data_IF_353199941913
#
_entry.id   IF_353199941913
#
_cell.length_a   1.000
_cell.length_b   1.000
_cell.length_c   1.000
_cell.angle_alpha   90.00
_cell.angle_beta   90.00
_cell.angle_gamma   90.00
#
_symmetry.space_group_name_H-M   'P 1'
#
loop_
_entity.id
_entity.type
_entity.pdbx_description
1 polymer ?
#
# COMPACT_ATOMS: atom_id res chain seq x y z
N UNK A 1 -10.64 -70.80 -41.72
CA UNK A 1 -9.73 -70.55 -41.05
C UNK A 1 -8.62 -71.42 -40.35
N UNK A 2 -7.49 -72.09 -40.73
CA UNK A 2 -7.01 -73.30 -40.14
C UNK A 2 -6.46 -73.51 -38.62
N UNK A 3 -6.80 -73.94 -37.96
CA UNK A 3 -6.61 -74.33 -36.50
C UNK A 3 -4.60 -74.54 -36.50
N UNK A 4 -3.70 -73.14 -36.32
CA UNK A 4 -2.26 -73.12 -35.63
C UNK A 4 -2.06 -73.85 -34.10
N UNK A 5 -1.85 -75.08 -34.20
CA UNK A 5 -1.16 -75.80 -33.51
C UNK A 5 0.25 -75.21 -32.81
N UNK A 6 0.27 -74.26 -31.65
CA UNK A 6 1.12 -73.74 -30.28
C UNK A 6 1.81 -75.77 -30.22
N UNK A 7 3.37 -75.59 -30.63
CA UNK A 7 4.10 -76.49 -30.59
C UNK A 7 5.09 -76.12 -29.45
N UNK A 8 4.67 -77.25 -28.27
CA UNK A 8 5.55 -77.02 -26.85
C UNK A 8 6.84 -77.68 -27.55
N UNK A 9 7.76 -76.51 -26.54
CA UNK A 9 9.67 -76.31 -26.32
C UNK A 9 9.61 -77.92 -26.10
N UNK A 10 10.85 -78.78 -27.10
CA UNK A 10 11.40 -79.70 -26.60
C UNK A 10 12.50 -79.53 -25.38
N UNK A 11 12.56 -80.75 -24.76
CA UNK A 11 13.64 -80.56 -23.58
C UNK A 11 15.07 -79.73 -24.28
N UNK A 12 15.13 -80.41 -25.36
CA UNK A 12 16.30 -80.18 -26.21
C UNK A 12 16.46 -78.68 -26.43
N UNK A 13 15.73 -77.94 -26.10
CA UNK A 13 15.84 -76.53 -26.25
C UNK A 13 15.20 -75.46 -25.53
N UNK A 14 15.24 -76.53 -23.89
CA UNK A 14 15.60 -75.23 -22.81
C UNK A 14 17.01 -74.86 -22.88
N UNK A 15 17.68 -73.71 -22.11
CA UNK A 15 18.84 -73.38 -21.71
C UNK A 15 19.37 -74.06 -20.93
N UNK A 16 20.86 -74.72 -21.12
CA UNK A 16 21.25 -75.50 -20.14
C UNK A 16 21.61 -74.62 -18.58
N UNK A 17 21.47 -75.11 -17.43
CA UNK A 17 21.51 -74.35 -16.34
C UNK A 17 23.04 -74.66 -16.28
N UNK A 18 23.81 -73.05 -15.76
CA UNK A 18 25.02 -73.13 -15.90
C UNK A 18 25.79 -74.06 -14.48
N UNK A 19 26.74 -74.97 -14.70
CA UNK A 19 27.33 -75.95 -14.05
C UNK A 19 27.40 -75.09 -12.76
N UNK A 20 27.67 -74.07 -12.40
CA UNK A 20 28.51 -73.25 -11.15
C UNK A 20 27.20 -73.31 -10.83
N UNK A 21 26.01 -72.60 -11.32
CA UNK A 21 24.46 -72.27 -10.25
C UNK A 21 24.30 -73.87 -9.96
N UNK A 22 24.16 -74.83 -10.86
CA UNK A 22 24.18 -75.72 -10.17
C UNK A 22 24.66 -76.62 -9.01
N UNK A 23 26.31 -76.52 -9.01
CA UNK A 23 26.74 -76.85 -7.60
C UNK A 23 26.50 -75.67 -6.24
N UNK A 24 26.00 -74.46 -7.11
CA UNK A 24 26.03 -73.59 -5.70
C UNK A 24 24.21 -74.62 -5.01
N UNK A 25 23.40 -74.38 -5.86
CA UNK A 25 22.22 -74.65 -5.35
C UNK A 25 22.24 -76.62 -4.55
N UNK A 26 23.47 -77.09 -4.81
CA UNK A 26 23.82 -78.64 -3.72
C UNK A 26 24.22 -78.65 -3.24
N UNK A 27 24.97 -77.56 -2.50
CA UNK A 27 25.61 -76.68 -1.62
C UNK A 27 24.39 -75.83 -0.71
N UNK A 28 23.35 -75.35 -1.23
CA UNK A 28 22.59 -74.14 -0.66
C UNK A 28 22.12 -74.80 0.87
N UNK A 29 21.83 -75.12 2.03
CA UNK A 29 21.34 -75.09 3.28
C UNK A 29 20.40 -74.17 3.94
N UNK A 30 19.27 -74.51 3.10
CA UNK A 30 18.47 -73.53 3.57
C UNK A 30 17.72 -73.33 5.27
N UNK A 31 18.80 -74.37 5.74
CA UNK A 31 18.50 -74.47 7.68
C UNK A 31 19.42 -73.14 7.87
N UNK A 32 20.55 -72.76 7.31
CA UNK A 32 21.12 -71.65 7.57
C UNK A 32 21.10 -70.28 7.89
N UNK A 33 19.54 -70.42 7.20
CA UNK A 33 18.83 -68.82 6.99
C UNK A 33 18.54 -68.88 8.22
N UNK A 34 18.46 -67.68 8.76
CA UNK A 34 18.04 -67.55 10.56
C UNK A 34 16.59 -67.03 10.08
N UNK A 35 15.91 -67.13 11.06
CA UNK A 35 14.01 -66.78 11.23
C UNK A 35 14.45 -65.77 11.34
N UNK A 36 14.00 -64.61 10.96
CA UNK A 36 13.53 -63.12 11.04
C UNK A 36 12.07 -62.88 11.37
N UNK A 37 11.47 -62.82 13.03
CA UNK A 37 10.71 -62.89 13.54
C UNK A 37 10.16 -61.18 13.17
N UNK A 38 9.32 -60.82 11.68
CA UNK A 38 9.12 -59.47 11.95
C UNK A 38 7.77 -59.29 13.31
N UNK A 39 7.89 -58.08 13.50
CA UNK A 39 7.31 -57.60 14.95
C UNK A 39 6.61 -56.67 14.57
N UNK A 40 5.36 -56.18 14.06
CA UNK A 40 4.55 -54.85 13.94
C UNK A 40 4.31 -54.05 15.16
N UNK A 41 5.00 -52.59 15.11
CA UNK A 41 4.73 -52.52 16.18
C UNK A 41 3.56 -51.30 16.06
N UNK A 42 2.18 -52.04 16.68
CA UNK A 42 1.09 -51.78 17.17
C UNK A 42 1.64 -50.65 18.29
N UNK A 43 1.51 -49.40 18.47
CA UNK A 43 1.70 -48.55 19.99
C UNK A 43 0.11 -48.42 20.19
N UNK A 44 -0.21 -49.05 21.38
CA UNK A 44 -1.67 -48.21 21.86
C UNK A 44 -1.24 -46.69 22.17
N UNK A 45 -2.29 -45.93 22.15
CA UNK A 45 -2.32 -44.86 23.17
C UNK A 45 -1.44 -44.70 24.65
N UNK A 46 -1.40 -43.50 24.25
CA UNK A 46 -0.37 -43.85 25.94
C UNK A 46 -1.61 -43.23 26.72
N UNK A 47 -1.37 -42.88 28.08
CA UNK A 47 -1.97 -42.28 29.15
C UNK A 47 -2.27 -40.59 28.89
N UNK A 48 -1.09 -40.46 28.51
CA UNK A 48 -0.94 -38.80 27.98
C UNK A 48 -1.54 -38.49 27.13
N UNK A 49 -1.82 -39.37 25.85
CA UNK A 49 -2.83 -38.81 24.16
C UNK A 49 -4.76 -39.01 25.23
N UNK A 50 -4.67 -39.93 25.55
CA UNK A 50 -6.03 -40.20 26.39
C UNK A 50 -6.71 -38.97 27.31
N UNK A 51 -5.44 -38.59 27.78
CA UNK A 51 -5.95 -37.24 28.92
C UNK A 51 -6.13 -35.81 27.92
N UNK A 52 -4.73 -35.97 27.40
CA UNK A 52 -4.89 -34.89 25.87
C UNK A 52 -6.32 -34.59 25.01
N UNK A 53 -6.89 -35.82 25.06
CA UNK A 53 -8.08 -36.16 24.01
C UNK A 53 -9.24 -35.76 25.00
N UNK A 54 -9.27 -36.20 26.40
CA UNK A 54 -10.33 -36.09 26.82
C UNK A 54 -10.32 -34.18 26.87
N UNK A 55 -9.43 -33.54 27.95
CA UNK A 55 -9.34 -32.03 27.67
C UNK A 55 -9.80 -31.49 26.46
N UNK A 56 -9.66 -32.07 25.29
CA UNK A 56 -10.06 -31.25 24.10
C UNK A 56 -11.57 -31.58 24.00
N UNK A 57 -11.63 -33.01 24.18
CA UNK A 57 -13.09 -33.09 24.41
C UNK A 57 -14.28 -32.42 24.94
N UNK A 58 -13.69 -32.25 26.52
CA UNK A 58 -14.25 -31.34 27.67
C UNK A 58 -14.52 -29.88 26.90
N UNK A 59 -13.26 -29.32 25.91
CA UNK A 59 -13.12 -28.04 25.86
C UNK A 59 -14.05 -27.81 24.26
N UNK A 60 -14.27 -28.82 23.68
CA UNK A 60 -15.29 -28.91 22.63
C UNK A 60 -17.07 -29.05 23.05
N UNK A 61 -17.15 -29.62 24.16
CA UNK A 61 -18.42 -29.48 24.56
C UNK A 61 -18.81 -28.16 25.33
N UNK A 62 -17.99 -27.51 26.20
CA UNK A 62 -17.43 -26.57 26.46
C UNK A 62 -18.58 -25.10 25.50
N UNK A 63 -17.65 -25.24 24.14
CA UNK A 63 -18.09 -24.40 23.33
C UNK A 63 -19.44 -24.79 22.56
N UNK A 64 -20.03 -25.94 22.54
CA UNK A 64 -21.06 -26.33 22.23
C UNK A 64 -22.37 -25.97 22.64
N UNK A 65 -22.02 -26.49 23.94
CA UNK A 65 -23.04 -25.89 25.21
C UNK A 65 -23.32 -24.26 25.54
N UNK A 66 -21.95 -23.22 25.03
CA UNK A 66 -21.72 -21.96 25.06
C UNK A 66 -23.24 -20.96 24.65
N UNK A 67 -23.99 -20.10 26.02
CA UNK A 67 -24.90 -19.80 25.31
C UNK A 67 -24.44 -18.58 25.57
N UNK A 68 -24.92 -18.13 23.90
CA UNK A 68 -24.51 -16.24 23.47
C UNK A 68 -25.39 -15.75 24.30
N UNK A 69 -26.20 -15.97 24.87
CA UNK A 69 -27.14 -14.96 25.41
C UNK A 69 -26.25 -14.42 27.13
N UNK A 70 -25.04 -15.03 27.59
CA UNK A 70 -24.59 -15.05 28.70
C UNK A 70 -23.82 -14.05 27.88
N UNK A 71 -23.26 -13.92 26.88
CA UNK A 71 -22.50 -12.43 26.64
C UNK A 71 -22.57 -11.53 27.15
N UNK A 72 -21.80 -10.43 27.88
CA UNK A 72 -22.34 -9.14 28.14
C UNK A 72 -22.55 -8.16 26.92
N UNK A 73 -23.43 -7.61 26.76
CA UNK A 73 -24.11 -6.54 25.87
C UNK A 73 -22.48 -5.37 25.82
N UNK A 74 -22.20 -5.34 25.00
CA UNK A 74 -21.10 -3.90 24.80
C UNK A 74 -21.75 -3.29 23.50
N UNK A 75 -21.49 -1.75 23.68
CA UNK A 75 -22.23 -1.08 22.85
C UNK A 75 -20.72 -0.72 21.76
N UNK A 76 -21.01 -1.40 20.64
CA UNK A 76 -19.94 -1.13 19.59
C UNK A 76 -19.98 0.40 18.47
N UNK A 77 -19.25 1.20 18.80
CA UNK A 77 -19.10 2.40 18.24
C UNK A 77 -18.45 2.10 17.10
N UNK A 78 -19.10 1.62 16.10
CA UNK A 78 -18.72 1.77 14.77
C UNK A 78 -18.40 3.42 13.72
N UNK A 79 -17.07 3.46 14.05
CA UNK A 79 -16.70 4.90 13.24
C UNK A 79 -17.01 4.82 11.92
N UNK A 80 -18.16 5.00 11.39
CA UNK A 80 -18.38 5.06 9.87
C UNK A 80 -18.33 6.35 9.31
N UNK A 81 -16.95 6.85 8.84
CA UNK A 81 -15.78 7.84 8.64
C UNK A 81 -16.64 7.99 7.42
N UNK A 82 -17.72 9.09 7.08
CA UNK A 82 -18.27 9.68 5.59
C UNK A 82 -16.93 10.34 5.04
N UNK A 83 -16.97 10.03 3.71
CA UNK A 83 -16.02 10.74 2.60
C UNK A 83 -16.21 12.21 3.37
N UNK A 84 -14.80 12.76 3.68
CA UNK A 84 -15.02 14.28 3.96
C UNK A 84 -15.11 14.67 2.23
N UNK A 85 -15.03 16.28 2.67
CA UNK A 85 -14.75 17.37 1.99
C UNK A 85 -13.71 17.22 0.97
N UNK A 86 -12.65 16.57 1.25
CA UNK A 86 -11.33 16.76 0.80
C UNK A 86 -11.53 15.34 -0.31
N UNK A 87 -11.86 14.38 0.44
CA UNK A 87 -12.22 13.08 -0.72
C UNK A 87 -13.10 12.92 -1.62
N UNK A 88 -14.21 13.84 -1.18
CA UNK A 88 -14.96 14.20 -2.61
C UNK A 88 -14.61 15.17 -3.82
N UNK A 89 -14.01 16.24 -3.39
CA UNK A 89 -13.25 17.11 -4.18
C UNK A 89 -11.49 16.15 -4.93
N UNK A 90 -11.02 15.52 -4.37
CA UNK A 90 -10.06 14.52 -5.00
C UNK A 90 -10.85 13.58 -6.39
N UNK A 91 -11.64 13.03 -5.69
CA UNK A 91 -12.88 12.03 -6.53
C UNK A 91 -12.89 12.90 -7.44
N UNK A 92 -13.59 13.96 -7.84
CA UNK A 92 -14.11 15.32 -8.60
C UNK A 92 -13.34 15.19 -9.87
N UNK A 93 -12.15 15.85 -9.08
CA UNK A 93 -10.94 16.02 -9.90
C UNK A 93 -10.44 15.33 -10.83
N UNK A 94 -10.08 13.76 -10.50
CA UNK A 94 -10.12 12.42 -10.91
C UNK A 94 -10.81 12.29 -12.17
N UNK A 95 -12.38 12.35 -11.82
CA UNK A 95 -13.07 12.08 -12.70
C UNK A 95 -13.16 13.06 -14.06
N UNK A 96 -13.01 14.36 -13.66
CA UNK A 96 -12.39 15.54 -15.03
C UNK A 96 -11.78 14.85 -15.75
N UNK A 97 -10.35 14.74 -15.06
CA UNK A 97 -9.34 14.27 -16.03
C UNK A 97 -9.18 13.02 -16.61
N UNK A 98 -10.37 12.08 -16.07
CA UNK A 98 -10.82 10.95 -17.10
C UNK A 98 -11.75 11.18 -17.80
N UNK A 99 -12.14 12.01 -17.89
CA UNK A 99 -13.79 12.42 -19.34
C UNK A 99 -12.74 13.70 -20.16
N UNK A 100 -11.73 14.49 -19.59
CA UNK A 100 -10.61 15.22 -20.66
C UNK A 100 -10.06 14.10 -21.72
N UNK A 101 -9.48 13.03 -21.26
CA UNK A 101 -8.63 12.31 -21.69
C UNK A 101 -9.41 11.45 -22.60
N UNK A 102 -10.46 10.43 -22.27
CA UNK A 102 -11.46 10.20 -22.60
C UNK A 102 -11.89 10.90 -23.95
N UNK A 103 -12.48 12.03 -23.99
CA UNK A 103 -12.46 13.24 -24.99
C UNK A 103 -11.45 13.94 -25.79
N UNK A 104 -10.11 13.37 -25.47
CA UNK A 104 -8.95 14.06 -25.89
C UNK A 104 -8.78 13.90 -27.92
N UNK A 105 -8.95 14.48 -28.51
CA UNK A 105 -8.99 13.84 -30.37
C UNK A 105 -7.40 14.12 -30.34
N UNK A 106 -6.88 12.68 -30.76
CA UNK A 106 -5.17 13.08 -31.72
C UNK A 106 -4.94 13.79 -32.37
N UNK A 107 -6.40 14.65 -32.80
CA UNK A 107 -6.43 15.90 -34.33
C UNK A 107 -6.30 17.09 -33.92
N UNK A 108 -6.08 17.28 -32.24
CA UNK A 108 -6.03 18.63 -31.83
C UNK A 108 -4.30 19.09 -31.85
N UNK A 109 -3.39 17.39 -31.96
CA UNK A 109 -2.21 17.92 -32.03
C UNK A 109 -2.19 18.70 -33.28
N UNK A 110 -1.00 18.97 -32.84
CA UNK A 110 -0.28 20.07 -33.86
C UNK A 110 0.67 19.28 -34.63
N UNK A 111 0.27 18.82 -35.60
CA UNK A 111 1.14 18.04 -36.79
C UNK A 111 2.50 18.86 -37.25
N UNK A 112 3.55 17.69 -36.68
CA UNK A 112 5.22 19.05 -37.04
C UNK A 112 5.40 18.06 -37.94
N UNK A 113 5.77 18.63 -39.02
CA UNK A 113 6.46 18.65 -40.13
C UNK A 113 7.89 18.67 -39.87
N UNK A 114 8.68 17.13 -40.15
CA UNK A 114 9.97 17.81 -39.57
C UNK A 114 10.80 17.88 -40.71
N UNK A 115 11.19 19.22 -41.06
CA UNK A 115 11.99 19.57 -41.77
C UNK A 115 13.16 19.94 -41.93
N UNK A 116 13.96 18.61 -42.32
CA UNK A 116 15.72 18.48 -42.22
C UNK A 116 16.10 19.97 -43.07
N UNK A 117 16.64 20.88 -42.12
CA UNK A 117 17.22 21.83 -42.75
C UNK A 117 18.92 21.48 -43.30
N UNK A 118 18.97 21.18 -44.12
CA UNK A 118 20.56 21.21 -44.89
C UNK A 118 21.03 22.29 -45.01
N UNK A 119 21.50 23.31 -44.03
CA UNK A 119 22.14 24.24 -43.93
C UNK A 119 23.80 24.10 -44.77
N UNK A 120 23.82 24.78 -45.89
CA UNK A 120 25.20 25.04 -46.37
C UNK A 120 25.83 26.33 -46.17
N UNK A 121 26.83 26.04 -45.40
CA UNK A 121 28.05 26.55 -45.10
C UNK A 121 27.44 27.93 -45.51
N UNK A 122 27.37 29.32 -44.81
CA UNK A 122 27.67 30.57 -44.84
C UNK A 122 28.86 31.24 -45.74
N UNK A 123 29.16 32.47 -46.06
CA UNK A 123 29.83 33.38 -46.48
C UNK A 123 30.97 33.45 -45.22
N UNK A 124 30.16 33.31 -44.17
CA UNK A 124 30.83 34.01 -43.11
C UNK A 124 31.58 32.65 -42.61
N UNK A 125 30.83 31.56 -42.03
CA UNK A 125 31.46 30.38 -41.96
C UNK A 125 32.79 29.71 -42.99
N UNK A 126 32.51 29.66 -44.15
CA UNK A 126 33.80 29.45 -45.10
C UNK A 126 34.91 30.28 -44.54
N UNK A 127 34.35 32.15 -44.30
CA UNK A 127 35.66 33.20 -43.95
C UNK A 127 36.30 32.95 -42.94
N UNK A 128 35.50 32.38 -41.58
CA UNK A 128 36.00 32.11 -40.38
C UNK A 128 36.86 30.62 -40.37
N UNK A 129 36.66 29.53 -41.52
CA UNK A 129 37.28 28.45 -41.59
C UNK A 129 39.13 29.02 -42.65
N UNK A 130 38.40 29.40 -43.20
CA UNK A 130 40.10 30.26 -44.32
C UNK A 130 40.56 30.62 -42.94
N UNK A 131 40.24 31.87 -42.11
CA UNK A 131 41.56 32.62 -41.04
C UNK A 131 41.56 31.49 -40.34
N UNK A 132 40.62 30.42 -39.49
CA UNK A 132 41.13 29.32 -38.56
C UNK A 132 42.14 28.39 -39.47
N UNK A 133 42.65 28.20 -40.64
CA UNK A 133 43.43 27.22 -41.38
C UNK A 133 44.75 28.25 -41.83
N UNK A 134 44.37 29.63 -42.04
CA UNK A 134 45.46 30.57 -42.33
C UNK A 134 46.56 30.44 -40.93
N UNK A 135 45.59 30.22 -39.77
CA UNK A 135 46.36 30.69 -38.13
C UNK A 135 47.33 29.38 -38.24
N UNK A 136 46.77 27.97 -38.45
CA UNK A 136 46.83 26.75 -37.98
C UNK A 136 48.61 26.63 -38.87
N UNK A 137 48.40 27.15 -40.13
CA UNK A 137 49.50 27.12 -41.31
C UNK A 137 50.60 28.31 -40.10
N UNK A 138 50.56 29.08 -40.39
CA UNK A 138 51.08 30.54 -39.94
C UNK A 138 51.88 29.79 -38.23
N UNK A 139 51.59 29.02 -37.34
CA UNK A 139 52.04 28.38 -36.16
C UNK A 139 52.56 27.34 -36.66
N UNK A 140 52.29 26.58 -37.35
CA UNK A 140 53.05 24.89 -38.29
C UNK A 140 53.78 25.57 -38.87
N UNK A 141 54.36 26.98 -39.50
CA UNK A 141 55.64 27.50 -39.82
C UNK A 141 56.50 28.32 -39.01
N UNK A 142 56.07 28.29 -37.42
CA UNK A 142 56.45 29.19 -36.72
C UNK A 142 57.71 29.02 -36.02
N UNK A 143 58.92 29.55 -36.25
CA UNK A 143 60.29 29.38 -35.99
C UNK A 143 60.61 30.01 -34.46
N UNK A 144 60.53 28.99 -33.88
CA UNK A 144 60.73 28.94 -32.41
C UNK A 144 62.56 29.79 -31.64
N UNK A 145 63.18 29.84 -32.95
CA UNK A 145 64.56 29.82 -32.86
C UNK A 145 64.59 31.70 -33.24
N UNK A 146 63.48 32.26 -33.65
CA UNK A 146 63.09 33.48 -33.62
C UNK A 146 62.85 34.18 -31.99
N UNK A 147 62.05 33.34 -31.10
CA UNK A 147 61.86 33.63 -30.34
C UNK A 147 62.69 34.86 -28.89
N UNK A 148 62.42 35.91 -28.58
CA UNK A 148 63.60 36.25 -27.64
C UNK A 148 63.63 35.44 -26.11
N UNK A 149 65.09 35.09 -26.00
CA UNK A 149 65.19 34.33 -24.88
C UNK A 149 65.04 35.20 -23.32
N UNK A 150 64.11 34.94 -23.22
CA UNK A 150 63.65 36.02 -21.45
C UNK A 150 64.52 35.32 -20.41
N UNK A 151 65.20 36.13 -19.67
CA UNK A 151 65.43 35.51 -18.51
C UNK A 151 64.86 35.38 -17.50
N UNK A 152 64.38 34.07 -16.59
CA UNK A 152 62.91 34.22 -15.55
C UNK A 152 63.71 34.73 -14.31
N UNK A 153 63.05 35.51 -13.45
CA UNK A 153 63.55 35.74 -12.23
C UNK A 153 62.22 35.29 -11.34
N UNK A 154 62.70 33.90 -11.16
CA UNK A 154 61.73 33.22 -9.81
C UNK A 154 61.73 33.88 -8.66
N UNK A 155 60.63 34.72 -8.75
CA UNK A 155 59.87 34.85 -6.90
C UNK A 155 60.12 33.89 -6.11
N UNK A 156 61.28 33.03 -5.52
CA UNK A 156 61.14 32.31 -4.58
C UNK A 156 60.34 33.03 -2.73
N UNK A 157 59.18 32.78 -3.00
CA UNK A 157 58.29 32.74 -1.61
C UNK A 157 59.07 32.00 -0.78
N UNK A 158 59.80 32.30 0.55
CA UNK A 158 59.73 31.26 1.45
C UNK A 158 58.50 31.08 2.27
N UNK A 159 58.22 30.13 2.71
CA UNK A 159 56.47 29.43 3.48
C UNK A 159 56.71 30.78 4.37
N UNK A 160 55.63 30.94 4.82
CA UNK A 160 55.73 32.00 5.95
C UNK A 160 55.90 31.08 7.23
N UNK A 161 56.14 31.57 8.13
CA UNK A 161 55.82 30.93 9.75
C UNK A 161 54.62 30.37 10.18
N UNK A 162 53.29 30.99 9.32
CA UNK A 162 51.71 30.49 10.36
C UNK A 162 51.45 29.17 8.53
N UNK A 163 52.15 29.18 7.49
CA UNK A 163 52.13 28.18 6.69
C UNK A 163 53.02 26.76 7.01
N UNK A 164 54.01 26.96 7.48
CA UNK A 164 55.01 26.05 8.58
C UNK A 164 54.39 25.49 9.47
N UNK A 165 53.75 25.98 10.30
CA UNK A 165 53.18 25.95 11.63
C UNK A 165 51.96 24.75 10.86
N UNK A 166 50.79 25.24 10.19
CA UNK A 166 50.33 24.51 9.47
C UNK A 166 50.34 23.19 9.13
N UNK A 167 52.01 23.28 8.43
CA UNK A 167 51.98 21.97 7.74
C UNK A 167 52.66 21.16 8.40
N UNK A 168 53.67 21.10 9.71
CA UNK A 168 53.86 20.72 10.80
C UNK A 168 52.86 19.68 11.79
N UNK A 169 51.54 21.04 11.75
CA UNK A 169 50.55 20.27 12.87
C UNK A 169 49.65 19.08 11.61
N UNK A 170 49.64 19.33 10.37
CA UNK A 170 49.32 18.19 9.59
C UNK A 170 49.79 16.85 9.58
N UNK A 171 51.27 17.51 9.13
CA UNK A 171 52.15 15.94 9.30
C UNK A 171 52.09 15.24 10.91
N UNK A 172 51.58 15.78 11.84
CA UNK A 172 52.08 15.47 13.46
C UNK A 172 50.48 14.82 13.58
N UNK A 173 49.41 15.37 12.88
CA UNK A 173 48.37 14.42 12.49
C UNK A 173 48.30 13.48 11.49
N UNK A 174 48.79 13.22 10.64
CA UNK A 174 49.17 12.40 9.72
C UNK A 174 50.33 11.16 10.95
N UNK A 175 51.17 11.73 11.26
CA UNK A 175 52.17 10.47 11.49
C UNK A 175 51.58 9.92 12.67
N UNK A 176 50.29 10.53 13.91
CA UNK A 176 49.39 9.80 15.13
C UNK A 176 48.78 9.21 14.11
N UNK A 177 48.15 8.98 12.78
CA UNK A 177 47.45 8.23 11.99
C UNK A 177 48.06 6.94 11.73
N UNK A 178 49.47 7.39 11.20
CA UNK A 178 49.99 6.67 10.53
C UNK A 178 50.75 4.98 12.01
N UNK A 179 50.91 6.01 13.00
CA UNK A 179 50.92 4.99 14.27
C UNK A 179 50.03 4.72 15.20
N UNK A 180 48.41 5.03 14.87
CA UNK A 180 48.01 4.16 15.39
C UNK A 180 47.58 3.15 15.56
N UNK A 181 47.18 2.43 16.92
CA UNK A 181 46.95 0.59 16.89
C UNK A 181 45.57 0.50 16.76
N UNK A 182 44.98 0.07 16.02
CA UNK A 182 43.81 -0.50 15.68
C UNK A 182 43.51 -1.23 16.71
N UNK A 183 44.34 -2.23 17.41
CA UNK A 183 43.84 -2.97 18.31
C UNK A 183 43.07 -2.17 19.78
N UNK A 184 43.86 -1.25 19.78
CA UNK A 184 43.53 -0.47 20.88
C UNK A 184 41.95 0.49 21.18
N UNK A 185 41.48 -0.26 19.71
CA UNK A 185 39.95 0.45 19.67
C UNK A 185 39.11 -0.49 20.33
N UNK A 186 37.99 -0.04 20.77
CA UNK A 186 37.16 -1.09 21.80
C UNK A 186 36.11 -1.46 20.45
N UNK A 187 36.27 -2.87 20.70
CA UNK A 187 35.42 -3.92 19.79
C UNK A 187 33.74 -3.51 20.39
N UNK A 188 33.06 -2.71 19.42
CA UNK A 188 31.79 -2.70 19.50
C UNK A 188 30.81 -3.60 18.05
N UNK A 189 30.54 -4.21 19.07
CA UNK A 189 29.70 -5.30 18.44
C UNK A 189 28.09 -4.85 18.40
N UNK A 190 27.92 -4.49 16.82
CA UNK A 190 26.84 -4.16 16.59
C UNK A 190 25.92 -5.42 15.94
N UNK A 191 25.12 -5.47 16.94
CA UNK A 191 24.04 -6.40 16.78
C UNK A 191 22.74 -5.68 16.18
N UNK A 192 22.90 -6.10 14.60
CA UNK A 192 21.84 -6.37 13.84
C UNK A 192 20.13 -7.07 14.27
N UNK A 193 19.37 -6.18 14.78
CA UNK A 193 18.09 -6.80 15.02
C UNK A 193 17.65 -7.25 14.57
N UNK A 194 17.70 -8.30 13.27
CA UNK A 194 17.07 -8.56 12.55
C UNK A 194 16.46 -10.01 13.25
N UNK A 195 15.13 -9.51 14.22
CA UNK A 195 13.96 -10.45 14.72
C UNK A 195 13.45 -11.60 13.45
N UNK A 196 13.32 -12.31 13.36
CA UNK A 196 12.99 -13.28 12.74
C UNK A 196 11.24 -13.29 14.07
N UNK A 197 10.30 -12.73 12.97
CA UNK A 197 8.70 -13.46 13.22
C UNK A 197 8.49 -14.13 14.28
N UNK A 198 8.47 -14.23 15.20
CA UNK A 198 8.19 -15.17 16.62
C UNK A 198 6.77 -16.06 16.10
N UNK A 199 6.97 -17.61 16.85
CA UNK A 199 5.92 -18.33 16.57
C UNK A 199 4.56 -17.48 16.88
N UNK A 200 4.30 -17.12 17.81
CA UNK A 200 3.07 -16.19 17.94
C UNK A 200 2.94 -14.96 16.28
N UNK A 201 3.39 -14.60 16.10
CA UNK A 201 3.54 -13.81 15.10
C UNK A 201 3.51 -14.28 13.80
N UNK A 202 3.82 -15.53 13.31
CA UNK A 202 3.15 -16.65 12.59
C UNK A 202 1.88 -16.86 12.49
N UNK A 203 1.71 -17.28 13.76
CA UNK A 203 0.17 -17.92 14.52
C UNK A 203 -0.74 -17.18 13.89
N UNK A 204 -0.54 -15.80 14.08
CA UNK A 204 -1.93 -14.56 13.98
C UNK A 204 -1.61 -14.19 12.62
N UNK A 205 -0.30 -14.34 12.07
CA UNK A 205 -0.61 -14.06 10.32
C UNK A 205 -1.41 -15.11 9.57
N UNK A 206 -1.01 -16.82 10.08
CA UNK A 206 -2.12 -17.69 9.50
C UNK A 206 -2.95 -17.70 10.06
N UNK A 207 -3.96 -17.30 11.02
CA UNK A 207 -5.24 -17.29 11.67
C UNK A 207 -5.87 -15.68 10.73
N UNK A 208 -5.04 -15.13 10.64
CA UNK A 208 -5.75 -13.91 9.47
C UNK A 208 -5.97 -13.74 8.21
N UNK A 209 -4.90 -14.65 7.60
CA UNK A 209 -4.90 -15.27 6.28
C UNK A 209 -6.34 -16.09 5.85
N UNK A 210 -6.16 -17.04 7.28
CA UNK A 210 -7.59 -17.46 7.11
C UNK A 210 -8.27 -17.32 7.31
N UNK A 211 -8.74 -16.31 7.93
CA UNK A 211 -10.10 -15.24 7.62
C UNK A 211 -10.62 -14.99 6.57
N UNK A 212 -9.36 -14.02 6.18
CA UNK A 212 -9.51 -13.45 4.73
C UNK A 212 -9.79 -14.94 3.41
N UNK A 213 -9.03 -15.62 3.18
CA UNK A 213 -9.64 -16.58 2.33
C UNK A 213 -10.89 -17.16 2.67
N UNK A 214 -11.93 -17.47 3.86
CA UNK A 214 -12.71 -17.60 4.31
C UNK A 214 -13.84 -16.80 4.05
N UNK A 215 -13.64 -15.02 3.96
CA UNK A 215 -14.38 -14.56 3.55
C UNK A 215 -14.62 -14.07 2.18
N UNK A 216 -13.11 -14.32 1.53
CA UNK A 216 -13.05 -14.52 -0.08
C UNK A 216 -13.27 -15.25 -1.24
N UNK A 217 -13.46 -16.60 -0.44
CA UNK A 217 -14.40 -17.40 -0.50
C UNK A 217 -15.45 -17.61 -0.51
N UNK A 218 -16.63 -17.25 0.44
CA UNK A 218 -17.83 -17.27 1.33
C UNK A 218 -18.62 -17.29 -0.08
N UNK A 219 -19.54 -18.11 -0.05
CA UNK A 219 -20.55 -18.14 -1.18
C UNK A 219 -21.80 -17.39 -0.73
N UNK A 220 -21.89 -16.23 -1.20
CA UNK A 220 -22.94 -15.61 -0.86
C UNK A 220 -24.66 -16.33 -1.05
N UNK A 221 -24.36 -17.36 -1.86
CA UNK A 221 -25.87 -18.27 -2.04
C UNK A 221 -26.01 -18.95 -0.90
N UNK A 222 -25.44 -18.83 0.37
CA UNK A 222 -25.35 -19.76 1.36
C UNK A 222 -26.39 -18.47 2.19
N UNK A 223 -26.15 -17.14 1.98
CA UNK A 223 -26.83 -16.45 2.70
C UNK A 223 -28.20 -16.90 2.52
N UNK A 224 -29.23 -16.76 3.81
CA UNK A 224 -30.29 -17.20 3.61
C UNK A 224 -31.21 -15.79 3.32
N UNK A 225 -32.06 -16.14 2.05
CA UNK A 225 -33.07 -14.56 1.86
C UNK A 225 -33.99 -14.34 2.98
N UNK A 226 -33.74 -12.78 3.16
CA UNK A 226 -34.45 -12.67 4.44
C UNK A 226 -35.32 -11.32 3.93
N UNK A 227 -36.90 -10.99 3.91
CA UNK A 227 -37.34 -10.06 3.31
C UNK A 227 -37.16 -8.76 4.56
N UNK A 228 -36.17 -7.37 3.63
CA UNK A 228 -36.20 -6.43 4.38
C UNK A 228 -37.31 -5.53 3.79
N UNK A 229 -38.07 -5.49 4.88
CA UNK A 229 -39.26 -3.86 5.25
C UNK A 229 -38.65 -2.33 4.95
N UNK A 230 -38.56 -2.38 4.06
CA UNK A 230 -38.68 -1.01 4.23
C UNK A 230 -39.78 -0.01 4.22
N UNK A 231 -39.76 0.51 5.27
CA UNK A 231 -41.23 1.72 5.62
C UNK A 231 -40.63 2.60 5.33
N UNK A 232 -40.47 3.21 3.89
CA UNK A 232 -41.13 4.66 3.42
C UNK A 232 -42.53 4.98 3.64
N UNK A 233 -42.79 5.67 4.96
CA UNK A 233 -44.13 5.66 4.69
C UNK A 233 -44.03 7.58 3.99
N UNK A 234 -44.95 7.13 3.40
CA UNK A 234 -45.51 8.67 2.34
C UNK A 234 -45.88 9.76 3.22
N UNK A 235 -45.84 10.64 3.41
CA UNK A 235 -46.54 11.69 4.16
C UNK A 235 -47.71 11.67 3.43
N UNK A 236 -48.53 12.03 4.80
CA UNK A 236 -49.97 11.65 4.90
C UNK A 236 -50.64 12.64 4.29
N UNK A 237 -52.05 12.64 3.39
CA UNK A 237 -52.42 13.34 2.37
C UNK A 237 -52.83 14.91 3.67
N UNK A 238 -52.77 14.82 4.87
CA UNK A 238 -53.60 15.15 5.58
C UNK A 238 -52.07 16.37 6.00
N UNK A 239 -50.67 15.65 6.64
CA UNK A 239 -49.11 16.74 6.57
C UNK A 239 -49.32 17.51 5.35
N UNK A 240 -49.35 16.56 3.84
CA UNK A 240 -49.36 17.94 2.85
C UNK A 240 -50.12 18.65 2.37
N UNK A 241 -51.50 18.65 3.24
CA UNK A 241 -52.74 19.98 3.19
C UNK A 241 -52.25 20.64 3.85
N UNK A 242 -51.87 20.29 5.03
CA UNK A 242 -51.12 21.48 6.41
C UNK A 242 -49.93 22.15 6.28
N UNK A 243 -49.07 22.15 5.06
CA UNK A 243 -47.80 22.14 4.61
C UNK A 243 -48.12 23.21 3.46
N UNK A 244 -48.93 23.04 2.63
CA UNK A 244 -49.73 23.72 1.52
C UNK A 244 -50.78 24.79 1.89
N UNK A 245 -51.17 24.77 2.89
CA UNK A 245 -52.18 25.58 3.74
C UNK A 245 -50.77 26.54 4.58
N UNK A 246 -50.13 26.29 5.13
CA UNK A 246 -48.68 27.19 5.84
C UNK A 246 -48.02 27.86 4.06
N UNK A 247 -47.71 27.15 3.71
CA UNK A 247 -47.20 27.78 2.41
C UNK A 247 -47.75 29.18 1.45
N UNK A 248 -49.46 28.49 1.60
CA UNK A 248 -50.04 29.92 1.48
C UNK A 248 -49.81 31.22 2.02
N UNK A 249 -50.14 30.82 3.37
CA UNK A 249 -50.16 31.80 4.88
C UNK A 249 -48.61 32.91 4.32
N UNK A 250 -47.76 31.82 4.15
CA UNK A 250 -46.70 32.07 4.01
C UNK A 250 -46.79 33.93 3.41
N UNK A 251 -46.78 33.33 1.79
CA UNK A 251 -46.94 33.73 0.71
C UNK A 251 -47.87 34.92 0.71
N UNK A 252 -48.94 34.67 1.19
CA UNK A 252 -49.88 35.85 1.70
C UNK A 252 -49.42 36.92 2.53
N UNK A 253 -47.92 36.37 3.45
CA UNK A 253 -47.58 37.57 4.00
C UNK A 253 -46.74 38.24 3.22
N UNK A 254 -46.35 37.47 2.73
CA UNK A 254 -44.58 38.05 1.82
C UNK A 254 -45.23 39.16 0.89
N UNK A 255 -46.36 38.83 0.38
CA UNK A 255 -46.95 39.23 -0.79
C UNK A 255 -48.01 40.79 -0.23
N UNK A 256 -47.97 40.97 1.01
CA UNK A 256 -49.09 41.61 1.67
C UNK A 256 -48.86 43.20 1.70
N UNK A 257 -49.32 44.23 0.79
CA UNK A 257 -48.88 45.31 0.47
C UNK A 257 -49.56 46.00 2.08
N UNK A 258 -48.59 46.90 2.26
CA UNK A 258 -49.25 47.43 4.09
C UNK A 258 -49.83 48.98 3.59
N UNK A 259 -49.64 49.15 2.06
CA UNK A 259 -50.58 50.59 2.01
C UNK A 259 -52.21 50.13 1.69
N UNK A 260 -52.50 48.74 1.84
CA UNK A 260 -54.07 48.29 2.18
C UNK A 260 -54.59 48.37 3.63
N UNK A 261 -53.45 48.43 4.19
CA UNK A 261 -54.13 48.97 5.75
C UNK A 261 -54.61 49.67 6.00
N UNK A 262 -56.04 50.25 6.30
CA UNK A 262 -57.39 51.62 6.67
C UNK A 262 -56.38 51.98 7.86
N UNK A 263 -56.13 53.10 7.94
CA UNK A 263 -55.56 54.30 8.85
C UNK A 263 -56.78 53.79 9.91
N UNK A 264 -56.41 53.26 11.08
CA UNK A 264 -57.30 53.27 12.51
C UNK A 264 -56.65 54.40 13.54
N UNK A 265 -57.48 55.35 13.55
CA UNK A 265 -57.56 56.57 14.35
C UNK A 265 -58.38 56.09 15.71
N UNK A 266 -56.95 56.09 16.45
CA UNK A 266 -57.54 55.12 17.87
C UNK A 266 -57.77 56.42 18.68
N UNK A 267 -58.83 56.75 19.18
CA UNK A 267 -59.18 57.73 20.62
C UNK A 267 -58.54 57.73 21.45
N UNK A 268 -57.90 58.44 22.49
CA UNK A 268 -57.65 58.16 23.54
C UNK A 268 -58.78 58.87 24.55
N UNK A 269 -59.64 57.60 24.87
CA UNK A 269 -60.52 57.86 26.13
C UNK A 269 -60.03 58.16 27.65
N UNK A 270 -59.10 58.90 27.66
CA UNK A 270 -58.40 59.67 29.09
C UNK A 270 -58.19 60.77 29.52
N UNK A 271 -59.94 61.71 28.71
CA UNK A 271 -59.25 63.16 29.33
C UNK A 271 -59.00 63.46 30.58
N UNK A 272 -58.26 63.71 30.96
CA UNK A 272 -57.89 64.11 32.30
C UNK A 272 -58.57 64.96 33.18
N UNK A 273 -59.27 64.37 34.58
CA UNK A 273 -60.23 64.86 35.38
C UNK A 273 -60.39 66.12 35.00
N UNK A 274 -61.37 66.92 34.91
CA UNK A 274 -61.92 68.60 34.94
C UNK A 274 -61.46 69.23 36.32
N UNK A 275 -61.42 70.23 36.55
CA UNK A 275 -60.96 71.19 38.21
C UNK A 275 -62.34 70.72 38.87
N UNK A 276 -63.04 71.33 38.38
CA UNK A 276 -64.37 71.16 38.94
C UNK A 276 -64.77 69.57 39.76
N UNK A 277 -64.23 68.39 38.77
CA UNK A 277 -64.38 67.01 39.40
C UNK A 277 -63.53 66.69 40.76
N UNK A 278 -62.17 67.48 40.58
CA UNK A 278 -61.00 67.63 41.52
C UNK A 278 -61.93 68.07 42.29
N UNK A 279 -62.63 68.89 42.75
CA UNK A 279 -63.33 69.98 43.18
C UNK A 279 -63.95 69.52 44.50
N UNK A 280 -64.68 68.71 43.70
CA UNK A 280 -66.16 68.04 44.01
C UNK A 280 -65.75 67.01 45.00
N UNK A 281 -64.84 66.00 44.34
CA UNK A 281 -63.95 64.86 45.20
C UNK A 281 -63.61 65.36 46.31
N UNK A 282 -62.89 66.19 46.34
CA UNK A 282 -62.39 66.65 48.08
C UNK A 282 -63.47 67.69 49.10
N UNK A 283 -64.69 67.66 48.23
CA UNK A 283 -65.75 68.09 49.56
C UNK A 283 -66.71 66.36 49.98
N UNK A 284 -66.40 65.78 49.69
CA UNK A 284 -66.71 64.21 49.64
C UNK A 284 -66.07 63.62 50.78
#
# INVERSE_FOLDING_TARGET
MADEQVQTPKLEDLPKVDENLKSQLEHFNTGALKDVETQEKVVLPTAEDVQQEKQHNQFIQSVEGFSTDALRKTETVEKIVLPNAEDVQQEKQHNQLIQSVEGFSADALRKTETVEKVILPNAEDVQQEKQHNQFIQSVEGFNTEALRKTETVEKVVLPNAEEMATEKAVETVLKGIEGFDPSQLKHTETQEKVVLPDAEAVQQEKTQQNLLHGVESFDKSALKPTDTVEKIILPATEDIAQEKGQQQLREGIETFDPANLKHAETQEKNPLPTKEAIEQEKQN
#
